data_IF_139384359209
#
_entry.id   IF_139384359209
#
_cell.length_a   1.000
_cell.length_b   1.000
_cell.length_c   1.000
_cell.angle_alpha   90.00
_cell.angle_beta   90.00
_cell.angle_gamma   90.00
#
_symmetry.space_group_name_H-M   'P 1'
#
loop_
_entity.id
_entity.type
_entity.pdbx_description
1 polymer ?
#
# COMPACT_ATOMS: atom_id res chain seq x y z
N UNK A 1 -32.39 43.01 -38.60
CA UNK A 1 -32.31 43.15 -37.05
C UNK A 1 -31.86 41.67 -37.05
N UNK A 2 -31.27 40.19 -37.14
CA UNK A 2 -31.16 39.47 -36.78
C UNK A 2 -29.90 39.16 -35.18
N UNK A 3 -30.70 39.00 -33.78
CA UNK A 3 -29.76 39.26 -32.85
C UNK A 3 -29.06 37.68 -32.79
N UNK A 4 -28.17 37.34 -32.66
CA UNK A 4 -27.67 36.16 -31.91
C UNK A 4 -27.36 36.03 -30.69
N UNK A 5 -27.79 34.79 -30.23
CA UNK A 5 -28.10 34.85 -28.53
C UNK A 5 -26.79 33.81 -28.95
N UNK A 6 -25.56 34.44 -28.06
CA UNK A 6 -24.35 33.37 -27.88
C UNK A 6 -24.55 33.03 -26.70
N UNK A 7 -24.45 31.46 -26.51
CA UNK A 7 -24.75 30.64 -25.46
C UNK A 7 -22.87 30.20 -24.77
N UNK A 8 -22.60 30.83 -23.76
CA UNK A 8 -21.30 30.98 -22.90
C UNK A 8 -21.45 29.34 -22.68
N UNK A 9 -20.83 28.37 -22.90
CA UNK A 9 -20.33 27.30 -22.12
C UNK A 9 -19.05 27.56 -20.91
N UNK A 10 -19.40 27.55 -19.63
CA UNK A 10 -18.38 28.16 -18.47
C UNK A 10 -17.69 26.16 -18.48
N UNK A 11 -16.68 25.81 -18.81
CA UNK A 11 -15.84 24.61 -18.27
C UNK A 11 -15.73 25.41 -17.11
N UNK A 12 -15.89 24.87 -15.99
CA UNK A 12 -15.32 24.42 -15.00
C UNK A 12 -14.16 23.32 -14.93
N UNK A 13 -12.90 23.47 -14.56
CA UNK A 13 -11.96 22.71 -14.64
C UNK A 13 -12.21 21.65 -13.19
N UNK A 14 -12.45 20.50 -12.81
CA UNK A 14 -12.41 19.18 -11.78
C UNK A 14 -10.83 19.46 -11.49
N UNK A 15 -10.35 20.27 -10.50
CA UNK A 15 -9.20 20.09 -9.83
C UNK A 15 -9.13 18.27 -9.17
N UNK A 16 -9.34 17.48 -10.04
CA UNK A 16 -8.61 16.35 -9.37
C UNK A 16 -7.19 16.39 -8.63
N UNK A 17 -7.10 16.85 -7.31
CA UNK A 17 -6.13 16.77 -6.51
C UNK A 17 -5.08 14.91 -6.64
N UNK A 18 -4.41 14.59 -7.68
CA UNK A 18 -3.59 13.79 -7.38
C UNK A 18 -2.75 13.85 -6.20
N UNK A 19 -1.60 13.11 -5.80
CA UNK A 19 -1.29 12.58 -4.52
C UNK A 19 -0.12 14.13 -4.72
N UNK A 20 -0.30 15.20 -4.09
CA UNK A 20 0.90 16.06 -4.13
C UNK A 20 2.14 15.17 -3.42
N UNK A 21 3.15 14.74 -4.23
CA UNK A 21 4.80 14.59 -3.50
C UNK A 21 4.76 15.29 -2.97
N UNK A 22 5.37 15.44 -1.78
CA UNK A 22 6.27 16.06 -1.58
C UNK A 22 7.74 16.81 -1.76
N UNK A 23 8.11 16.73 -2.60
CA UNK A 23 9.19 16.66 -3.48
C UNK A 23 9.34 16.84 -5.19
N UNK A 24 8.70 17.85 -5.58
CA UNK A 24 8.58 17.75 -7.15
C UNK A 24 8.64 16.56 -8.19
N UNK A 25 7.89 15.60 -8.14
CA UNK A 25 8.62 14.51 -8.60
C UNK A 25 8.78 13.22 -7.93
N UNK A 26 9.24 13.49 -7.17
CA UNK A 26 9.80 12.04 -6.35
C UNK A 26 8.58 11.41 -5.95
N UNK A 27 9.16 10.33 -5.36
CA UNK A 27 7.90 9.35 -4.87
C UNK A 27 8.08 9.69 -3.21
N UNK A 28 6.16 9.40 -2.80
CA UNK A 28 6.46 9.82 -1.29
C UNK A 28 7.21 8.94 -0.54
N UNK A 29 8.16 9.81 0.32
CA UNK A 29 9.31 8.89 0.99
C UNK A 29 10.52 8.03 0.90
N UNK A 30 10.57 8.32 -0.96
CA UNK A 30 11.74 8.26 -1.20
C UNK A 30 12.85 8.99 -0.61
N UNK A 31 14.08 8.16 -0.28
CA UNK A 31 15.24 8.88 0.46
C UNK A 31 15.56 10.13 -1.05
N UNK A 32 16.72 10.80 -0.62
CA UNK A 32 17.31 11.84 -1.15
C UNK A 32 17.74 11.04 -2.31
N UNK A 33 18.83 11.80 -3.63
CA UNK A 33 19.26 11.42 -4.04
C UNK A 33 21.01 10.81 -3.77
N UNK A 34 21.35 9.73 -4.05
CA UNK A 34 22.81 8.93 -3.43
C UNK A 34 22.93 8.19 -2.08
N UNK A 35 21.24 8.67 -1.35
CA UNK A 35 20.92 7.94 0.03
C UNK A 35 20.09 6.61 -0.43
N UNK A 36 20.02 5.94 0.66
CA UNK A 36 19.35 4.43 0.71
C UNK A 36 18.19 4.30 1.70
N UNK A 37 17.42 3.41 1.59
CA UNK A 37 16.56 3.08 2.60
C UNK A 37 16.81 1.57 3.01
N UNK A 38 17.14 0.92 4.31
CA UNK A 38 17.24 -0.80 4.42
C UNK A 38 15.96 -0.97 4.90
N UNK A 39 15.30 -1.92 4.33
CA UNK A 39 14.39 -2.22 4.30
C UNK A 39 14.11 -3.61 5.13
N UNK A 40 13.98 -4.49 6.16
CA UNK A 40 14.17 -5.30 6.11
C UNK A 40 12.99 -6.88 6.66
N UNK A 41 12.55 -8.06 6.37
CA UNK A 41 11.46 -8.26 6.16
C UNK A 41 12.04 -9.88 6.16
N UNK A 42 10.50 -10.47 6.47
CA UNK A 42 9.02 -10.29 5.98
C UNK A 42 8.56 -10.63 6.93
N UNK A 43 8.76 -11.55 8.30
CA UNK A 43 8.50 -11.92 9.16
C UNK A 43 8.84 -11.75 10.43
N UNK A 44 7.91 -12.18 11.51
CA UNK A 44 8.89 -11.91 12.92
C UNK A 44 9.28 -13.16 13.37
N UNK A 45 10.49 -12.70 13.82
CA UNK A 45 11.56 -14.15 14.03
C UNK A 45 12.32 -13.60 15.52
N UNK A 46 12.57 -14.60 15.56
CA UNK A 46 12.69 -14.75 17.63
C UNK A 46 14.91 -14.32 17.60
N UNK A 47 15.55 -14.79 16.89
CA UNK A 47 16.83 -14.41 15.85
C UNK A 47 17.19 -14.11 15.04
N UNK A 48 16.64 -12.71 14.49
CA UNK A 48 16.66 -12.15 13.17
C UNK A 48 17.79 -11.03 13.39
N UNK A 49 17.48 -10.27 12.21
CA UNK A 49 18.43 -9.37 12.00
C UNK A 49 18.99 -8.35 12.87
N UNK A 50 18.40 -7.71 13.58
CA UNK A 50 18.32 -6.88 14.58
C UNK A 50 19.24 -7.50 15.67
N UNK A 51 19.28 -8.99 16.16
CA UNK A 51 19.66 -9.77 17.40
C UNK A 51 21.13 -10.16 16.69
N UNK A 52 21.17 -10.22 15.06
CA UNK A 52 22.89 -10.47 14.74
C UNK A 52 23.71 -8.48 14.82
N UNK A 53 22.93 -7.65 13.97
CA UNK A 53 23.93 -6.21 13.65
C UNK A 53 22.58 -5.92 14.15
N UNK A 54 23.86 -5.17 15.27
CA UNK A 54 23.17 -4.15 16.66
C UNK A 54 22.47 -2.56 15.30
N UNK A 55 22.02 -2.91 14.90
CA UNK A 55 21.21 -1.79 13.91
C UNK A 55 19.73 -1.85 13.62
N UNK A 56 19.03 -0.67 14.09
CA UNK A 56 17.55 -0.95 13.95
C UNK A 56 17.14 -0.17 12.29
N UNK A 57 17.04 -1.09 11.43
CA UNK A 57 16.44 -1.05 9.73
C UNK A 57 15.62 0.19 9.76
N UNK A 58 15.94 1.17 8.66
CA UNK A 58 14.44 2.21 8.77
C UNK A 58 13.69 1.66 8.22
N UNK A 59 13.08 0.38 8.10
CA UNK A 59 11.90 -0.24 8.03
C UNK A 59 11.87 -1.49 7.95
N UNK A 60 10.86 -1.69 8.47
CA UNK A 60 10.37 -3.69 8.78
C UNK A 60 8.86 -3.70 7.72
N UNK A 61 8.99 -5.02 7.37
CA UNK A 61 7.82 -5.46 6.65
C UNK A 61 7.56 -6.70 6.93
N UNK A 62 5.78 -6.57 6.78
CA UNK A 62 5.12 -7.61 7.47
C UNK A 62 3.90 -7.54 6.38
N UNK A 63 3.03 -8.47 6.89
CA UNK A 63 1.60 -8.71 5.75
C UNK A 63 0.32 -8.98 6.42
N UNK A 64 -0.58 -8.63 5.37
CA UNK A 64 -1.93 -8.27 6.00
C UNK A 64 -2.77 -8.85 4.82
N UNK A 65 -4.05 -8.97 5.08
CA UNK A 65 -5.23 -9.53 3.37
C UNK A 65 -6.14 -9.22 3.84
N UNK A 66 -6.97 -9.02 2.64
CA UNK A 66 -8.42 -8.66 2.83
C UNK A 66 -8.76 -10.31 2.14
N UNK A 67 -10.05 -10.91 3.23
CA UNK A 67 -11.08 -10.56 4.09
C UNK A 67 -10.32 -10.52 5.31
N UNK A 68 -10.84 -9.62 6.08
CA UNK A 68 -10.18 -10.04 7.61
C UNK A 68 -9.10 -9.39 8.35
N UNK A 69 -8.42 -9.15 7.35
CA UNK A 69 -6.87 -8.10 8.12
C UNK A 69 -5.98 -9.08 8.97
N UNK A 70 -5.99 -10.45 9.01
CA UNK A 70 -4.68 -11.28 9.94
C UNK A 70 -3.51 -10.69 9.53
N UNK A 71 -2.82 -10.67 10.58
CA UNK A 71 -1.36 -10.54 10.77
C UNK A 71 -1.41 -8.58 11.25
N UNK A 72 -2.88 -8.14 10.87
CA UNK A 72 -2.15 -6.52 11.33
C UNK A 72 -2.37 -6.20 12.68
N UNK A 73 -3.32 -6.74 13.36
CA UNK A 73 -3.64 -5.93 14.44
C UNK A 73 -3.30 -7.81 15.81
N UNK A 74 -3.43 -8.49 15.49
CA UNK A 74 -3.28 -10.10 15.67
C UNK A 74 -2.51 -11.04 14.95
N UNK A 75 -1.32 -11.24 15.40
CA UNK A 75 -0.49 -12.41 15.09
C UNK A 75 -1.30 -13.28 13.69
N UNK A 76 -0.75 -13.48 12.56
CA UNK A 76 -1.32 -14.59 12.36
C UNK A 76 0.29 -15.43 11.40
N UNK A 77 -0.16 -16.72 10.88
CA UNK A 77 0.94 -17.66 10.13
C UNK A 77 0.21 -18.12 9.20
N UNK A 78 0.85 -17.69 7.66
CA UNK A 78 0.59 -19.00 6.40
C UNK A 78 1.57 -19.84 5.63
N UNK A 79 2.49 -19.92 6.56
CA UNK A 79 2.98 -21.27 6.39
C UNK A 79 4.67 -20.51 6.17
N UNK A 80 4.98 -19.44 6.40
CA UNK A 80 5.87 -18.21 5.98
C UNK A 80 6.63 -17.09 6.89
N UNK A 81 6.66 -17.80 8.06
CA UNK A 81 6.99 -17.22 9.45
C UNK A 81 5.25 -16.39 9.97
N UNK A 82 5.88 -15.88 11.25
CA UNK A 82 4.56 -15.09 11.93
C UNK A 82 4.57 -13.75 11.24
N UNK A 83 3.20 -13.09 11.34
CA UNK A 83 3.15 -11.52 10.80
C UNK A 83 2.25 -11.41 11.66
N UNK A 84 2.55 -9.76 12.06
CA UNK A 84 1.96 -8.86 13.15
C UNK A 84 2.44 -7.39 13.06
N UNK A 85 1.54 -6.80 12.74
CA UNK A 85 2.14 -5.46 12.23
C UNK A 85 2.16 -4.44 13.51
N UNK A 86 1.10 -4.68 14.37
CA UNK A 86 1.17 -4.22 15.38
C UNK A 86 2.15 -4.27 16.64
N UNK A 87 2.90 -5.52 16.35
CA UNK A 87 4.06 -6.10 17.24
C UNK A 87 5.24 -4.86 16.67
N UNK A 88 5.54 -4.72 15.75
CA UNK A 88 6.40 -3.70 15.66
C UNK A 88 5.93 -1.93 16.04
N UNK A 89 4.65 -1.70 15.97
CA UNK A 89 4.34 -0.66 17.12
C UNK A 89 4.36 -0.48 18.45
N UNK A 90 4.57 -1.78 18.87
CA UNK A 90 4.18 -1.82 20.30
C UNK A 90 6.28 -1.87 20.89
N UNK A 91 6.65 -1.72 19.98
CA UNK A 91 8.32 -2.23 20.42
C UNK A 91 9.02 -0.87 20.40
N UNK A 92 9.25 -0.20 20.93
CA UNK A 92 10.14 0.63 21.18
C UNK A 92 11.04 0.83 20.20
N UNK A 93 11.59 -0.03 20.20
CA UNK A 93 13.13 0.08 19.45
C UNK A 93 12.91 0.18 18.33
N UNK A 94 11.91 0.14 17.04
CA UNK A 94 11.09 0.43 15.87
C UNK A 94 10.62 1.42 15.88
N UNK A 95 10.43 2.31 16.99
CA UNK A 95 9.78 4.03 16.78
C UNK A 95 10.43 4.72 15.25
N UNK A 96 11.52 4.66 14.78
CA UNK A 96 12.28 5.29 14.06
C UNK A 96 11.83 4.47 12.64
N UNK A 97 11.17 3.27 12.52
CA UNK A 97 11.26 2.54 11.38
C UNK A 97 9.53 2.74 10.78
N UNK A 98 9.84 2.76 9.36
CA UNK A 98 8.89 3.32 8.38
C UNK A 98 8.53 1.40 8.85
N UNK A 99 6.46 1.38 8.36
CA UNK A 99 6.15 -0.23 7.99
C UNK A 99 6.20 -0.58 6.79
N UNK A 100 6.56 -1.25 6.40
CA UNK A 100 6.03 -1.54 4.64
C UNK A 100 5.08 -2.94 5.30
N UNK A 101 3.67 -3.09 4.37
CA UNK A 101 2.88 -3.83 4.65
C UNK A 101 2.39 -4.59 3.27
N UNK A 102 3.04 -5.91 2.55
CA UNK A 102 2.56 -6.64 1.89
C UNK A 102 0.78 -6.29 1.91
N UNK A 103 -0.26 -6.20 0.98
CA UNK A 103 -1.68 -6.31 1.26
C UNK A 103 -2.35 -7.19 0.02
N UNK A 104 -1.97 -8.49 0.79
CA UNK A 104 -2.86 -9.65 0.03
C UNK A 104 -4.41 -9.52 -0.34
N UNK A 105 -4.78 -9.22 -1.52
CA UNK A 105 -6.21 -9.34 -2.20
C UNK A 105 -6.60 -10.08 -3.74
N UNK A 106 -5.89 -11.77 -3.77
CA UNK A 106 -5.93 -12.07 -4.35
C UNK A 106 -7.84 -13.03 -4.00
N UNK A 107 -8.82 -13.16 -5.03
CA UNK A 107 -10.01 -13.94 -4.73
C UNK A 107 -10.96 -12.08 -4.02
N UNK A 108 -10.42 -10.94 -4.47
CA UNK A 108 -11.05 -9.88 -3.84
C UNK A 108 -11.19 -8.80 -4.76
N UNK A 109 -10.64 -8.99 -6.28
CA UNK A 109 -10.76 -7.78 -6.89
C UNK A 109 -12.32 -7.28 -7.00
N UNK A 110 -13.08 -8.28 -7.66
CA UNK A 110 -14.80 -8.04 -7.79
C UNK A 110 -15.61 -7.06 -6.36
N UNK A 111 -15.08 -8.10 -5.12
CA UNK A 111 -15.32 -7.33 -3.91
C UNK A 111 -14.91 -6.16 -3.45
N UNK A 112 -13.67 -5.82 -3.87
CA UNK A 112 -13.30 -3.86 -3.65
C UNK A 112 -14.45 -3.24 -4.65
N UNK A 113 -14.29 -3.71 -6.35
CA UNK A 113 -14.56 -2.85 -6.97
C UNK A 113 -16.45 -2.62 -6.78
N UNK A 114 -16.64 -3.54 -6.03
CA UNK A 114 -18.34 -3.33 -5.50
C UNK A 114 -18.74 -2.74 -4.50
N UNK A 115 -17.49 -2.26 -3.64
CA UNK A 115 -17.79 -2.17 -2.26
C UNK A 115 -17.82 -2.87 -0.95
N UNK A 116 -17.86 -4.01 -1.64
CA UNK A 116 -18.22 -4.99 -0.27
C UNK A 116 -16.79 -5.52 0.52
N UNK A 117 -15.50 -4.65 0.24
CA UNK A 117 -14.58 -4.86 0.93
C UNK A 117 -14.39 -3.53 1.75
N UNK A 118 -15.31 -2.68 1.70
CA UNK A 118 -14.68 -1.01 2.14
C UNK A 118 -14.74 -1.05 3.35
N UNK A 119 -15.05 -2.12 4.09
CA UNK A 119 -15.19 -2.34 6.21
C UNK A 119 -13.41 -2.23 6.33
N UNK A 120 -13.30 -2.97 5.24
CA UNK A 120 -11.52 -3.97 5.50
C UNK A 120 -10.62 -2.83 4.96
N UNK A 121 -10.85 -1.90 4.12
CA UNK A 121 -10.19 -1.04 3.82
C UNK A 121 -9.85 0.53 4.37
N UNK A 122 -11.51 0.61 5.24
CA UNK A 122 -11.53 2.01 6.19
C UNK A 122 -10.62 1.55 7.30
N UNK A 123 -11.01 0.29 7.81
CA UNK A 123 -10.05 -0.54 9.08
C UNK A 123 -8.49 -0.32 8.79
N UNK A 124 -7.85 -0.53 7.79
CA UNK A 124 -6.57 -0.24 7.45
C UNK A 124 -6.16 0.87 7.10
N UNK A 125 -6.75 1.94 6.71
CA UNK A 125 -7.00 3.31 6.50
C UNK A 125 -6.99 4.37 8.18
N UNK A 126 -7.58 3.54 8.92
CA UNK A 126 -7.59 3.96 10.60
C UNK A 126 -6.85 3.79 11.23
N UNK A 127 -6.11 2.03 10.83
CA UNK A 127 -4.97 1.89 11.78
C UNK A 127 -3.53 2.38 11.12
N UNK A 128 -3.77 2.77 9.84
CA UNK A 128 -2.48 3.28 9.47
C UNK A 128 -2.43 4.78 9.47
N UNK A 129 -3.30 5.22 9.67
CA UNK A 129 -3.38 6.82 10.20
C UNK A 129 -3.28 7.34 11.81
N UNK A 130 -2.99 5.88 12.47
CA UNK A 130 -2.28 6.09 13.86
C UNK A 130 -1.10 6.09 14.12
N UNK A 131 0.01 5.61 13.31
CA UNK A 131 1.12 5.19 13.35
C UNK A 131 1.75 6.19 13.26
N UNK A 132 1.16 7.59 13.31
CA UNK A 132 2.71 8.78 13.44
C UNK A 132 4.19 8.19 12.65
N UNK A 133 3.77 7.92 11.33
CA UNK A 133 5.16 7.23 10.99
C UNK A 133 4.68 6.70 9.21
N UNK A 134 5.73 6.99 8.81
CA UNK A 134 5.66 6.35 7.14
C UNK A 134 5.02 4.80 7.19
N UNK A 135 4.16 4.44 6.74
CA UNK A 135 3.64 3.43 6.02
C UNK A 135 3.95 3.10 4.21
N UNK A 136 4.34 2.31 4.04
CA UNK A 136 4.61 1.92 2.26
C UNK A 136 3.78 0.69 2.21
N UNK A 137 2.32 0.29 1.39
CA UNK A 137 1.59 -0.46 1.06
C UNK A 137 1.37 -0.45 -0.12
N UNK A 138 2.11 -2.04 -0.09
CA UNK A 138 1.90 -3.10 -1.36
C UNK A 138 0.55 -3.38 -1.57
N UNK A 139 -0.07 -2.86 -2.18
CA UNK A 139 -1.42 -3.31 -2.38
C UNK A 139 -1.23 -4.02 -3.84
N UNK A 140 -1.86 -5.46 -3.23
CA UNK A 140 -1.96 -6.76 -4.65
C UNK A 140 -0.41 -6.69 -5.18
N UNK A 141 0.34 -6.91 -4.01
CA UNK A 141 2.15 -7.25 -4.62
C UNK A 141 2.09 -8.57 -5.75
N UNK A 142 3.13 -8.23 -6.27
CA UNK A 142 3.10 -9.04 -7.48
C UNK A 142 2.13 -9.08 -8.77
N UNK A 143 1.60 -8.14 -8.79
CA UNK A 143 0.10 -7.87 -9.62
C UNK A 143 0.63 -9.17 -10.83
N UNK A 144 1.18 -8.97 -11.53
CA UNK A 144 1.64 -9.73 -12.98
C UNK A 144 2.23 -10.93 -12.67
N UNK A 145 2.11 -11.27 -11.43
CA UNK A 145 2.38 -12.94 -11.28
C UNK A 145 1.15 -13.99 -11.24
N UNK A 146 1.68 -14.82 -11.81
CA UNK A 146 0.45 -16.24 -12.56
C UNK A 146 -0.27 -16.51 -11.07
N UNK A 147 0.34 -16.81 -10.08
CA UNK A 147 -0.23 -16.78 -8.75
C UNK A 147 -0.77 -16.61 -8.51
N UNK A 148 -1.19 -15.02 -8.44
CA UNK A 148 -2.20 -14.24 -7.90
C UNK A 148 -3.85 -14.03 -9.14
N UNK A 149 -3.22 -14.55 -10.16
CA UNK A 149 -4.35 -15.26 -11.29
C UNK A 149 -5.39 -13.39 -11.49
N UNK A 150 -4.19 -12.44 -11.31
CA UNK A 150 -5.25 -10.79 -11.30
C UNK A 150 -5.79 -10.91 -12.59
N UNK A 151 -7.16 -10.45 -13.06
CA UNK A 151 -7.28 -9.78 -14.35
C UNK A 151 -6.77 -8.40 -14.20
N UNK A 152 -5.97 -7.91 -15.55
CA UNK A 152 -5.20 -6.21 -15.63
C UNK A 152 -6.30 -5.35 -15.56
N UNK A 153 -7.53 -5.32 -15.77
CA UNK A 153 -8.01 -4.01 -15.99
C UNK A 153 -9.04 -4.20 -14.58
N UNK A 154 -9.32 -5.48 -14.01
CA UNK A 154 -10.10 -5.35 -12.41
C UNK A 154 -9.04 -5.44 -11.82
N UNK A 155 -7.93 -5.38 -12.01
CA UNK A 155 -7.05 -4.53 -11.12
C UNK A 155 -6.42 -3.24 -10.87
N UNK A 156 -6.62 -2.96 -12.07
CA UNK A 156 -6.82 -0.98 -12.29
C UNK A 156 -7.68 -1.03 -11.47
N UNK A 157 -8.80 -1.25 -11.42
CA UNK A 157 -9.60 -0.63 -10.72
C UNK A 157 -10.10 -1.27 -9.71
N UNK A 158 -9.74 -1.68 -8.83
CA UNK A 158 -9.46 -1.91 -7.42
C UNK A 158 -8.69 -0.89 -6.86
N UNK A 159 -7.46 -1.52 -7.30
CA UNK A 159 -6.46 -0.23 -7.10
C UNK A 159 -6.45 1.27 -7.05
N UNK A 160 -7.42 1.96 -8.11
CA UNK A 160 -7.75 3.36 -8.09
C UNK A 160 -8.33 3.58 -7.16
N UNK A 161 -9.50 2.11 -6.83
CA UNK A 161 -10.76 2.75 -5.99
C UNK A 161 -10.32 2.49 -4.11
N UNK A 162 -9.46 1.52 -4.30
CA UNK A 162 -8.69 1.53 -2.34
C UNK A 162 -8.06 3.11 -2.49
N UNK A 163 -6.88 3.20 -3.56
CA UNK A 163 -6.26 4.63 -3.61
C UNK A 163 -7.19 5.94 -2.86
N UNK A 164 -8.45 6.23 -3.76
CA UNK A 164 -9.50 6.95 -3.52
C UNK A 164 -9.73 6.69 -2.43
N UNK A 165 -10.47 5.77 -2.06
CA UNK A 165 -11.19 5.55 -0.70
C UNK A 165 -9.85 6.12 0.22
N UNK A 166 -8.68 5.71 0.04
CA UNK A 166 -7.69 6.14 1.37
C UNK A 166 -7.40 7.84 1.78
N UNK A 167 -7.61 7.92 0.07
CA UNK A 167 -7.68 9.54 -0.24
C UNK A 167 -8.58 10.42 1.18
N UNK A 168 -9.83 9.56 0.53
CA UNK A 168 -11.38 10.06 0.78
C UNK A 168 -11.01 10.14 2.68
N UNK A 169 -10.84 9.13 3.08
CA UNK A 169 -10.33 8.98 4.58
C UNK A 169 -9.03 9.86 5.29
N UNK A 170 -8.56 10.75 3.92
CA UNK A 170 -7.35 11.66 4.48
C UNK A 170 -6.43 10.96 5.32
N UNK A 171 -5.74 9.51 4.57
CA UNK A 171 -4.98 8.63 5.19
C UNK A 171 -3.18 9.60 4.41
N UNK A 172 -2.88 10.32 5.33
CA UNK A 172 -1.76 11.11 4.58
C UNK A 172 -0.10 10.24 5.13
N UNK A 173 -0.58 9.38 6.30
CA UNK A 173 1.22 8.31 6.26
C UNK A 173 1.20 7.72 5.53
N UNK A 174 0.53 7.33 4.22
CA UNK A 174 0.63 6.22 3.20
C UNK A 174 1.41 6.97 1.95
N UNK A 175 2.30 5.88 1.96
CA UNK A 175 2.84 5.51 0.26
C UNK A 175 2.39 4.15 -0.54
N UNK A 176 1.93 4.38 -1.33
CA UNK A 176 1.49 3.25 -2.27
C UNK A 176 2.45 2.46 -2.94
N UNK A 177 2.93 1.36 -3.28
CA UNK A 177 3.89 0.93 -3.94
C UNK A 177 3.25 -0.28 -4.92
N UNK A 178 3.51 0.22 -6.24
CA UNK A 178 2.91 -0.44 -7.11
C UNK A 178 3.79 -1.54 -7.44
N UNK A 179 4.04 -2.98 -7.19
CA UNK A 179 4.99 -3.85 -7.25
C UNK A 179 4.74 -5.14 -8.11
N UNK A 180 5.48 -4.99 -9.33
CA UNK A 180 5.86 -6.90 -9.55
C UNK A 180 6.42 -7.58 -9.60
N UNK A 181 6.17 -8.93 -9.63
CA UNK A 181 6.78 -9.98 -9.04
C UNK A 181 8.36 -10.13 -9.74
N UNK A 182 8.61 -9.27 -10.96
CA UNK A 182 9.89 -8.94 -11.72
C UNK A 182 10.88 -10.34 -12.10
N UNK A 183 9.72 -10.85 -12.58
CA UNK A 183 9.49 -12.43 -13.40
C UNK A 183 10.19 -12.42 -14.88
N UNK A 184 11.29 -12.88 -15.23
CA UNK A 184 11.19 -13.35 -16.70
C UNK A 184 9.66 -13.67 -17.16
N UNK A 185 9.23 -13.85 -18.18
CA UNK A 185 8.04 -13.98 -18.96
C UNK A 185 8.15 -15.48 -18.95
N UNK A 186 7.35 -16.72 -18.55
CA UNK A 186 7.63 -17.60 -18.97
C UNK A 186 6.83 -18.05 -20.11
N UNK A 187 8.53 -17.67 -21.72
CA UNK A 187 8.35 -18.74 -22.90
C UNK A 187 7.12 -19.71 -22.76
N UNK A 188 6.37 -19.53 -23.51
CA UNK A 188 5.68 -20.95 -23.21
C UNK A 188 6.47 -21.94 -24.26
N UNK A 189 6.99 -22.87 -23.57
CA UNK A 189 7.19 -24.16 -24.16
C UNK A 189 6.05 -24.69 -25.28
#
# INVERSE_FOLDING_TARGET
>A
MIRFAGILFLLTPAVLFAQKSSHMGAAKYAPDDGEKLLIIGQDLYADGYVDHLDQIPAGVTTYTGFPGLSGLEIKDNWGAGDVHAQAYINDSSFDNSAIVIGLHIVDQLESIRNGYSDFYIESLGDWIKKQNRPVFLRIGYEFDGSWNHYDPDEFIEAWIYMVKYFDGLDVRNIAYVWQSAGGIPEMSM
#
